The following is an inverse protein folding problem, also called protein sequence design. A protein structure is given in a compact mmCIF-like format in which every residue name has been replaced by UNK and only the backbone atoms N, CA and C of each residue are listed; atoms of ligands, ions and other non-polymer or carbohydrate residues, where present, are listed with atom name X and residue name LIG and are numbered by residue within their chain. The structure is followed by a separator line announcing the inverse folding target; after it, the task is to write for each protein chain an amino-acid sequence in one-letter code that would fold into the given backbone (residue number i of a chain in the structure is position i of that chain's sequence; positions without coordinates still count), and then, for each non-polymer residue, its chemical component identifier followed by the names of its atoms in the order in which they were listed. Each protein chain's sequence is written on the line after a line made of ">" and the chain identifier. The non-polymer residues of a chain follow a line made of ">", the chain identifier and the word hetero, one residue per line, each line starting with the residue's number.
data_IF_740650516288
#
_entry.id   IF_740650516288
#
_cell.length_a   1.000
_cell.length_b   1.000
_cell.length_c   1.000
_cell.angle_alpha   90.00
_cell.angle_beta   90.00
_cell.angle_gamma   90.00
#
_symmetry.space_group_name_H-M   'P 1'
#
loop_
_entity.id
_entity.type
_entity.pdbx_description
1 polymer ?
#
# COMPACT_ATOMS: atom_id res chain seq x y z
N UNK A 1 -16.74 -40.67 18.67
CA UNK A 1 -16.45 -40.30 17.91
C UNK A 1 -16.11 -39.45 17.99
N UNK A 2 -15.58 -39.66 17.66
CA UNK A 2 -14.78 -38.32 17.42
C UNK A 2 -15.36 -37.69 16.69
N UNK A 3 -16.50 -37.29 17.30
CA UNK A 3 -16.70 -36.46 17.26
C UNK A 3 -15.99 -35.38 17.14
N UNK A 4 -15.76 -35.40 18.25
CA UNK A 4 -15.88 -34.88 18.09
C UNK A 4 -15.53 -34.25 17.72
N UNK A 5 -15.04 -35.14 17.80
CA UNK A 5 -15.33 -34.21 17.63
C UNK A 5 -14.44 -33.02 16.67
N UNK A 6 -15.26 -33.08 15.52
CA UNK A 6 -14.36 -33.02 14.39
C UNK A 6 -13.97 -31.30 14.82
N UNK A 7 -14.82 -30.21 15.41
CA UNK A 7 -14.96 -29.10 15.41
C UNK A 7 -13.78 -28.96 16.50
N UNK A 8 -13.66 -30.04 17.82
CA UNK A 8 -12.81 -30.18 18.96
C UNK A 8 -10.95 -30.35 18.54
N UNK A 9 -11.15 -31.41 17.22
CA UNK A 9 -9.84 -31.75 16.77
C UNK A 9 -9.85 -30.72 15.70
N UNK A 10 -10.52 -29.83 15.30
CA UNK A 10 -10.07 -28.77 14.84
C UNK A 10 -9.08 -27.46 15.58
N UNK A 11 -9.73 -27.68 16.33
CA UNK A 11 -9.25 -26.51 17.47
C UNK A 11 -7.84 -26.74 17.81
N UNK A 12 -7.62 -27.87 17.67
CA UNK A 12 -6.27 -28.51 18.72
C UNK A 12 -5.39 -28.97 17.26
N UNK A 13 -5.92 -28.96 16.11
CA UNK A 13 -4.57 -28.67 14.79
C UNK A 13 -3.92 -27.46 15.06
N UNK A 14 -2.35 -28.11 14.63
CA UNK A 14 -1.22 -26.90 14.92
C UNK A 14 -1.58 -26.26 13.63
N UNK A 15 -0.95 -24.66 13.99
CA UNK A 15 -1.12 -23.73 13.27
C UNK A 15 -0.58 -23.40 11.54
N UNK A 16 0.09 -24.57 11.69
CA UNK A 16 0.51 -25.08 10.09
C UNK A 16 -0.50 -26.28 9.49
N UNK A 17 -1.37 -25.98 10.32
CA UNK A 17 -3.02 -26.75 9.01
C UNK A 17 -4.03 -25.46 8.97
N UNK A 18 -3.52 -24.17 9.86
CA UNK A 18 -4.22 -23.06 9.17
C UNK A 18 -3.60 -22.30 8.33
N UNK A 19 -4.02 -21.29 7.45
CA UNK A 19 -3.40 -20.74 6.70
C UNK A 19 -2.24 -20.05 6.98
N UNK A 20 -0.92 -20.40 6.20
CA UNK A 20 0.04 -19.72 6.67
C UNK A 20 0.24 -18.30 6.92
N UNK A 21 0.96 -17.78 8.11
CA UNK A 21 0.97 -16.30 8.12
C UNK A 21 2.43 -16.01 7.83
N UNK A 22 2.24 -14.89 7.15
CA UNK A 22 3.96 -14.36 7.06
C UNK A 22 3.67 -13.21 7.05
N UNK A 23 5.11 -12.42 7.43
CA UNK A 23 5.42 -11.09 7.96
C UNK A 23 5.71 -10.06 6.70
N UNK A 24 5.10 -9.22 7.46
CA UNK A 24 5.56 -7.98 5.79
C UNK A 24 5.64 -6.60 6.67
N UNK A 25 6.50 -5.77 6.07
CA UNK A 25 7.12 -4.51 6.59
C UNK A 25 5.84 -3.33 6.63
N UNK A 26 5.36 -2.86 7.48
CA UNK A 26 4.71 -1.91 7.57
C UNK A 26 5.23 -0.60 7.92
N UNK A 27 4.81 0.55 6.46
CA UNK A 27 5.81 1.88 6.97
C UNK A 27 4.60 2.77 6.86
N UNK A 28 4.54 4.06 7.93
CA UNK A 28 4.03 5.14 8.12
C UNK A 28 4.21 6.47 7.15
N UNK A 29 2.87 6.73 6.48
CA UNK A 29 3.21 7.85 5.72
C UNK A 29 3.08 9.23 6.34
N UNK A 30 3.26 10.83 6.04
CA UNK A 30 4.50 10.66 5.56
C UNK A 30 5.81 10.64 6.68
N UNK A 31 6.31 9.48 5.17
CA UNK A 31 7.67 9.29 6.20
C UNK A 31 9.05 9.95 5.42
N UNK A 32 9.63 10.54 6.53
CA UNK A 32 10.27 11.96 5.83
C UNK A 32 11.18 11.58 4.59
N UNK A 33 10.51 12.04 3.32
CA UNK A 33 10.96 11.41 2.38
C UNK A 33 11.65 12.61 1.42
N UNK A 34 12.58 13.36 1.84
CA UNK A 34 13.78 14.49 1.89
C UNK A 34 14.85 13.66 0.76
N UNK A 35 14.96 12.35 1.46
CA UNK A 35 16.32 11.78 0.51
C UNK A 35 15.74 10.28 -0.38
N UNK A 36 14.16 10.42 -0.84
CA UNK A 36 14.31 9.41 -2.13
C UNK A 36 13.70 7.71 -1.20
N UNK A 37 14.20 7.86 -0.26
CA UNK A 37 14.52 6.56 0.60
C UNK A 37 13.93 6.14 1.60
N UNK A 38 12.33 6.24 1.63
CA UNK A 38 11.21 5.64 2.40
C UNK A 38 11.33 4.21 2.18
N UNK A 39 11.58 3.43 1.69
CA UNK A 39 11.46 1.89 1.75
C UNK A 39 12.89 1.67 1.98
N UNK A 40 14.01 2.11 2.40
CA UNK A 40 15.08 1.86 2.94
C UNK A 40 15.48 2.27 4.21
N UNK A 41 14.36 2.97 4.53
CA UNK A 41 14.44 3.45 6.31
C UNK A 41 14.40 2.50 6.93
N UNK A 42 14.80 2.39 8.20
CA UNK A 42 14.33 1.44 9.14
C UNK A 42 13.46 1.90 10.30
N UNK A 43 12.42 2.90 9.89
CA UNK A 43 11.17 3.37 9.95
C UNK A 43 9.87 2.60 9.87
N UNK A 44 10.41 1.02 9.67
CA UNK A 44 9.00 0.16 10.20
C UNK A 44 8.77 -1.04 11.10
N UNK A 45 7.68 -1.23 11.06
CA UNK A 45 7.28 -1.98 12.02
C UNK A 45 7.09 -3.67 10.85
N UNK A 46 7.23 -4.54 12.31
CA UNK A 46 6.58 -6.14 10.89
C UNK A 46 5.12 -6.63 11.52
N UNK A 47 4.21 -6.95 10.06
CA UNK A 47 3.21 -6.84 10.85
C UNK A 47 2.73 -8.54 10.06
N UNK A 48 1.91 -9.51 11.11
CA UNK A 48 2.07 -10.58 10.34
C UNK A 48 0.49 -10.68 9.95
N UNK A 49 0.23 -11.47 8.39
CA UNK A 49 -0.88 -11.08 7.83
C UNK A 49 -1.26 -12.51 7.31
N UNK A 50 -2.71 -12.71 7.25
CA UNK A 50 -2.80 -13.85 6.84
C UNK A 50 -3.24 -13.53 5.42
N UNK A 51 -4.54 -14.89 5.14
CA UNK A 51 -5.41 -14.59 3.64
C UNK A 51 -6.05 -13.10 3.59
N UNK A 52 -6.11 -12.87 4.71
CA UNK A 52 -7.15 -11.82 3.87
C UNK A 52 -6.23 -10.14 3.18
N UNK A 53 -4.82 -10.43 3.21
CA UNK A 53 -4.05 -9.73 2.63
C UNK A 53 -3.59 -10.27 1.11
N UNK A 54 -3.43 -9.35 0.30
CA UNK A 54 -3.65 -10.10 -0.81
C UNK A 54 -1.90 -11.38 -1.45
N UNK A 55 -2.33 -12.09 -1.84
CA UNK A 55 -0.83 -12.72 -1.66
C UNK A 55 0.48 -11.98 -2.37
N UNK A 56 -0.10 -10.75 -3.58
CA UNK A 56 0.72 -10.21 -4.21
C UNK A 56 1.28 -9.08 -3.55
N UNK A 57 0.97 -8.48 -2.29
CA UNK A 57 1.39 -7.86 -1.46
C UNK A 57 2.83 -7.93 -1.06
N UNK A 58 3.25 -7.11 -1.11
CA UNK A 58 4.75 -6.66 -0.79
C UNK A 58 5.69 -6.30 0.57
N UNK A 59 4.51 -4.94 0.76
CA UNK A 59 4.85 -4.48 2.31
C UNK A 59 3.28 -3.65 2.32
N UNK A 60 3.17 -2.86 3.47
CA UNK A 60 1.82 -2.23 3.96
C UNK A 60 2.54 -1.13 4.32
N UNK A 61 1.15 -0.07 4.06
CA UNK A 61 1.76 1.32 4.05
C UNK A 61 0.35 2.28 5.22
N UNK A 62 0.80 3.18 6.07
CA UNK A 62 -0.08 3.30 6.99
C UNK A 62 -0.61 4.66 5.86
N UNK A 63 -1.94 5.18 5.73
CA UNK A 63 -2.32 6.06 4.66
C UNK A 63 -2.41 7.31 5.90
N UNK A 64 -1.66 8.57 5.47
CA UNK A 64 -1.85 9.86 6.42
C UNK A 64 -2.53 10.93 5.24
N UNK A 65 -3.80 11.12 6.59
CA UNK A 65 -4.20 12.43 5.46
C UNK A 65 -5.93 11.77 4.77
N UNK A 66 -6.33 12.65 4.55
CA UNK A 66 -7.82 12.13 4.06
C UNK A 66 -8.05 12.47 2.30
N UNK A 67 -6.95 12.47 1.58
CA UNK A 67 -6.87 13.42 0.33
C UNK A 67 -7.35 11.66 -0.82
N UNK A 68 -7.27 10.50 0.02
CA UNK A 68 -7.73 9.14 -0.98
C UNK A 68 -9.09 8.77 -0.22
N UNK A 69 -9.98 9.54 0.65
CA UNK A 69 -10.93 9.04 1.18
C UNK A 69 -12.24 9.57 0.01
N UNK A 70 -13.20 8.74 -0.11
CA UNK A 70 -13.22 7.68 0.50
C UNK A 70 -12.79 6.13 0.56
N UNK A 71 -12.54 6.20 -0.25
CA UNK A 71 -11.57 4.81 -0.41
C UNK A 71 -10.84 4.08 0.34
N UNK A 72 -9.58 4.73 1.03
CA UNK A 72 -8.82 4.75 1.20
C UNK A 72 -9.14 6.13 2.94
N UNK A 73 -8.95 5.74 3.89
CA UNK A 73 -9.41 6.51 5.35
C UNK A 73 -7.80 6.72 5.63
N UNK A 74 -7.52 7.93 6.48
CA UNK A 74 -6.42 8.39 7.33
C UNK A 74 -6.20 7.36 8.27
N UNK A 75 -4.80 7.03 8.17
CA UNK A 75 -5.00 6.08 8.76
C UNK A 75 -4.59 4.57 8.93
N UNK A 76 -5.81 4.13 7.79
CA UNK A 76 -5.74 3.03 7.18
C UNK A 76 -4.69 2.26 6.74
N UNK A 77 -4.31 1.01 6.91
CA UNK A 77 -3.03 0.00 6.26
C UNK A 77 -3.77 -0.07 4.62
N UNK A 78 -2.98 0.10 3.83
CA UNK A 78 -3.11 -0.32 2.43
C UNK A 78 -1.92 -1.47 2.09
N UNK A 79 -2.03 -2.30 1.21
CA UNK A 79 -0.91 -3.40 0.74
C UNK A 79 -0.86 -2.59 -0.79
N UNK A 80 0.71 -3.18 -0.87
CA UNK A 80 1.87 -2.55 -1.88
C UNK A 80 2.32 -3.74 -2.55
N UNK A 81 1.85 -3.77 -3.90
CA UNK A 81 2.64 -5.10 -4.87
C UNK A 81 3.98 -4.12 -5.30
N UNK A 82 4.91 -4.41 -4.93
CA UNK A 82 6.18 -3.67 -5.44
C UNK A 82 6.15 -3.89 -7.76
N UNK A 83 6.25 -2.70 -7.97
CA UNK A 83 6.05 -2.23 -9.07
C UNK A 83 6.71 -1.08 -9.22
N UNK A 84 7.18 -0.77 -10.71
CA UNK A 84 7.84 0.74 -11.17
C UNK A 84 6.83 0.73 -12.61
N UNK A 85 5.80 0.31 -13.08
CA UNK A 85 5.46 0.48 -14.55
C UNK A 85 3.88 1.46 -14.02
N UNK A 86 3.93 2.09 -14.57
CA UNK A 86 2.64 3.04 -14.93
C UNK A 86 1.88 3.18 -16.13
N UNK A 87 0.31 2.93 -15.16
CA UNK A 87 -0.67 2.71 -16.07
C UNK A 87 -1.97 2.99 -15.17
N UNK A 88 -2.43 3.10 -16.45
CA UNK A 88 -3.81 4.66 -16.26
C UNK A 88 -4.79 3.89 -15.25
N UNK A 89 -5.01 4.76 -14.41
CA UNK A 89 -6.27 4.63 -13.67
C UNK A 89 -5.56 4.07 -12.13
N UNK A 90 -4.26 3.11 -12.04
CA UNK A 90 -3.90 2.64 -10.93
C UNK A 90 -3.60 3.18 -10.14
N UNK A 91 -3.96 3.03 -8.63
CA UNK A 91 -3.68 3.85 -7.11
C UNK A 91 -2.37 2.86 -6.78
N UNK A 92 -1.27 4.17 -7.03
CA UNK A 92 0.00 3.59 -6.69
C UNK A 92 0.91 4.35 -5.41
N UNK A 93 1.70 4.28 -4.84
CA UNK A 93 2.50 5.12 -3.92
C UNK A 93 3.57 5.58 -4.40
N UNK A 94 3.34 6.86 -4.78
CA UNK A 94 4.84 7.82 -5.79
C UNK A 94 5.82 8.39 -4.71
N UNK A 95 6.48 8.55 -5.41
CA UNK A 95 7.72 9.73 -4.82
C UNK A 95 7.98 11.12 -5.88
N UNK A 96 7.50 11.75 -5.14
CA UNK A 96 7.74 13.21 -6.27
C UNK A 96 8.50 14.12 -5.06
N UNK A 97 9.49 14.22 -6.00
CA UNK A 97 10.60 15.62 -5.23
C UNK A 97 10.62 15.03 -3.94
N UNK A 98 11.12 14.02 -3.46
CA UNK A 98 11.17 13.23 -2.52
C UNK A 98 10.33 13.04 -1.05
N UNK A 99 8.66 13.37 -1.67
CA UNK A 99 7.39 13.10 -1.02
C UNK A 99 7.06 11.86 -1.25
N UNK A 100 6.53 11.39 -0.65
CA UNK A 100 5.44 10.00 -0.73
C UNK A 100 4.16 10.52 -0.84
N UNK A 101 3.92 9.70 -1.66
CA UNK A 101 1.91 10.00 -2.05
C UNK A 101 1.47 8.68 -2.32
N UNK A 102 0.28 8.32 -1.73
CA UNK A 102 -0.75 7.67 -2.81
C UNK A 102 -1.49 8.44 -3.16
N UNK A 103 -1.77 7.98 -4.57
CA UNK A 103 -2.38 8.43 -5.90
C UNK A 103 -3.07 7.89 -6.38
N UNK A 104 -3.25 8.29 -7.55
CA UNK A 104 -4.50 7.82 -8.84
C UNK A 104 -3.34 8.26 -9.93
N UNK A 105 -3.14 7.26 -11.17
CA UNK A 105 -2.23 7.86 -12.04
C UNK A 105 -3.16 8.26 -13.03
N UNK A 106 -2.83 8.97 -13.34
CA UNK A 106 -3.50 10.02 -14.82
C UNK A 106 -2.36 10.30 -15.77
N UNK A 107 -2.54 9.78 -17.12
CA UNK A 107 -1.89 10.66 -18.56
C UNK A 107 -2.68 11.05 -19.35
N UNK A 108 -2.24 12.43 -19.23
CA UNK A 108 -3.31 13.19 -20.05
C UNK A 108 -2.09 13.56 -21.51
N UNK A 109 -2.84 14.30 -22.49
CA UNK A 109 -1.67 14.79 -23.70
C UNK A 109 -0.71 15.68 -22.84
N UNK A 110 -0.60 16.42 -22.15
CA UNK A 110 -0.29 17.03 -21.50
C UNK A 110 0.68 16.71 -20.07
N UNK A 111 0.62 15.41 -19.74
CA UNK A 111 1.74 14.64 -19.50
C UNK A 111 0.83 14.31 -18.32
N UNK A 112 1.51 14.25 -16.95
CA UNK A 112 1.55 13.23 -15.81
C UNK A 112 0.55 14.03 -14.95
N UNK A 113 -0.71 13.46 -14.39
CA UNK A 113 -1.26 13.91 -13.09
C UNK A 113 -1.66 12.86 -11.94
N UNK A 114 -1.74 13.02 -10.80
CA UNK A 114 -0.95 12.54 -9.74
C UNK A 114 -2.65 13.00 -8.80
N UNK A 115 -3.96 12.26 -9.05
CA UNK A 115 -5.04 12.53 -8.66
C UNK A 115 -5.38 11.55 -7.33
N UNK A 116 -6.20 12.99 -6.34
CA UNK A 116 -6.58 12.45 -5.24
C UNK A 116 -7.91 11.97 -5.22
N UNK A 117 -8.72 11.08 -4.40
CA UNK A 117 -10.07 10.46 -4.88
C UNK A 117 -10.96 11.24 -4.63
N UNK A 118 -9.97 12.39 -3.30
CA UNK A 118 -11.22 13.46 -2.40
C UNK A 118 -11.24 13.93 -3.13
N UNK A 119 -12.50 14.99 -3.71
CA UNK A 119 -12.49 15.92 -4.96
C UNK A 119 -11.70 17.17 -4.24
N UNK A 120 -11.58 17.46 -2.96
CA UNK A 120 -11.58 18.92 -2.54
C UNK A 120 -10.20 18.85 -2.70
N UNK A 121 -9.10 18.09 -3.02
CA UNK A 121 -7.55 18.04 -3.69
C UNK A 121 -7.94 18.35 -4.88
N UNK A 122 -7.06 19.51 -5.11
CA UNK A 122 -6.58 19.59 -6.82
C UNK A 122 -5.73 18.74 -7.21
N UNK A 123 -5.85 18.14 -8.65
CA UNK A 123 -4.67 17.14 -9.51
C UNK A 123 -3.37 17.92 -9.06
N UNK A 124 -2.44 16.97 -8.71
CA UNK A 124 -0.59 17.53 -8.90
C UNK A 124 -0.85 17.02 -10.61
N UNK A 125 -0.16 18.15 -11.02
CA UNK A 125 0.07 17.95 -12.53
C UNK A 125 2.06 17.92 -12.39
N UNK A 126 2.49 17.03 -13.13
CA UNK A 126 3.89 16.61 -13.04
C UNK A 126 4.77 17.33 -14.03
N UNK A 127 5.63 17.91 -13.55
CA UNK A 127 6.47 18.82 -14.89
C UNK A 127 7.37 17.90 -15.34
N UNK A 128 7.95 18.33 -16.40
CA UNK A 128 9.58 17.51 -17.11
C UNK A 128 10.28 17.63 -16.28
N UNK A 129 10.73 18.99 -14.87
CA UNK A 129 11.74 19.21 -13.91
C UNK A 129 11.15 17.78 -12.66
N UNK A 130 10.31 17.61 -12.59
CA UNK A 130 10.14 16.59 -11.82
C UNK A 130 10.49 15.49 -11.58
N UNK A 131 10.83 15.08 -10.11
CA UNK A 131 11.48 13.61 -9.92
C UNK A 131 10.42 12.98 -9.47
N UNK A 132 9.80 12.00 -10.50
CA UNK A 132 9.06 10.91 -9.76
C UNK A 132 9.35 9.74 -10.30
N UNK A 133 8.84 8.72 -9.20
CA UNK A 133 9.06 7.74 -9.12
C UNK A 133 8.24 6.66 -8.39
N UNK A 134 8.19 5.99 -8.90
CA UNK A 134 6.78 4.40 -7.66
C UNK A 134 7.39 3.46 -7.74
N UNK A 135 7.12 3.06 -6.95
CA UNK A 135 7.45 1.52 -5.56
C UNK A 135 6.26 0.91 -5.60
N UNK A 136 5.53 0.67 -6.07
CA UNK A 136 4.16 0.16 -6.29
C UNK A 136 2.52 0.46 -6.23
N UNK A 137 1.76 -0.68 -6.60
CA UNK A 137 0.66 -0.37 -6.87
C UNK A 137 0.00 -0.77 -5.31
N UNK A 138 -1.64 -0.31 -5.35
CA UNK A 138 -2.07 -1.03 -4.04
C UNK A 138 -3.05 -2.22 -4.49
N UNK A 139 -3.07 -3.02 -3.88
CA UNK A 139 -3.51 -4.37 -4.37
C UNK A 139 -4.61 -4.71 -2.82
N UNK A 140 -4.64 -3.36 -2.17
CA UNK A 140 -5.75 -4.30 -0.98
C UNK A 140 -6.02 -2.80 -0.20
#
# INVERSE_FOLDING_TARGET
>A
MWHHNLKEVISQVPVIYQFPRRKLSLFDLPVSAGTGQFLDSDRFSEIEVGDEVAASADFGVRVAGDSMEPLYLDGQIIWIHKQDTLEEGEIKIFFLDGEAYVKKYHQTDSGIRLISLNSKYSPINISSESTLKTFGKVVG
#
